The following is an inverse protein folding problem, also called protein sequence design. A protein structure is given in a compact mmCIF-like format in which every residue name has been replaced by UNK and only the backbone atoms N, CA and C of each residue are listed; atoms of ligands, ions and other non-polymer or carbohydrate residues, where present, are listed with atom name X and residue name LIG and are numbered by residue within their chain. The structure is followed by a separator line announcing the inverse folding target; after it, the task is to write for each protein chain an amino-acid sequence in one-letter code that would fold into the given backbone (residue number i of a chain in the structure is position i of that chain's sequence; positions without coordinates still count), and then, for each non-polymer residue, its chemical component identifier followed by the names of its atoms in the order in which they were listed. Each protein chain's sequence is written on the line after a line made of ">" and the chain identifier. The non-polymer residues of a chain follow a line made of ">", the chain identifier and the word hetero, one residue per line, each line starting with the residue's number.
data_IF_886159438127
#
_entry.id   IF_886159438127
#
_cell.length_a   1.000
_cell.length_b   1.000
_cell.length_c   1.000
_cell.angle_alpha   90.00
_cell.angle_beta   90.00
_cell.angle_gamma   90.00
#
_symmetry.space_group_name_H-M   'P 1'
#
loop_
_entity.id
_entity.type
_entity.pdbx_description
1 polymer ?
#
# COMPACT_ATOMS: atom_id res chain seq x y z
N UNK A 1 3.55 18.99 -3.42
CA UNK A 1 2.03 19.17 -3.27
C UNK A 1 0.87 18.15 -3.57
N UNK A 2 0.83 18.47 -4.87
CA UNK A 2 -0.39 17.62 -5.75
C UNK A 2 -0.42 16.43 -5.66
N UNK A 3 0.57 15.73 -5.61
CA UNK A 3 1.00 14.14 -5.46
C UNK A 3 0.86 13.88 -3.76
N UNK A 4 0.72 14.71 -2.82
CA UNK A 4 0.74 14.51 -1.54
C UNK A 4 -0.77 14.35 -1.81
N UNK A 5 -1.39 15.46 -2.32
CA UNK A 5 -3.08 15.34 -2.01
C UNK A 5 -3.87 14.11 -2.40
N UNK A 6 -3.10 13.32 -3.74
CA UNK A 6 -3.50 12.08 -4.11
C UNK A 6 -3.35 10.92 -3.20
N UNK A 7 -2.20 11.99 -2.21
CA UNK A 7 -2.28 10.11 -1.27
C UNK A 7 -3.29 10.19 0.16
N UNK A 8 -3.39 11.39 0.51
CA UNK A 8 -3.97 12.00 1.38
C UNK A 8 -5.93 11.32 0.95
N UNK A 9 -6.44 12.12 -0.23
CA UNK A 9 -7.33 11.59 -0.86
C UNK A 9 -7.37 9.95 -0.54
N UNK A 10 -6.62 9.04 -1.38
CA UNK A 10 -6.48 7.58 -1.16
C UNK A 10 -6.34 6.94 0.09
N UNK A 11 -5.53 7.32 1.18
CA UNK A 11 -5.81 6.62 2.11
C UNK A 11 -6.59 7.61 3.47
N UNK A 12 -6.45 8.58 3.77
CA UNK A 12 -7.33 8.89 4.34
C UNK A 12 -8.82 9.10 4.25
N UNK A 13 -9.00 9.65 2.63
CA UNK A 13 -10.64 9.87 2.69
C UNK A 13 -11.01 8.96 1.83
N UNK A 14 -10.36 7.80 1.28
CA UNK A 14 -11.35 6.59 0.72
C UNK A 14 -11.28 7.37 -0.60
N UNK A 15 -11.04 7.81 -1.16
CA UNK A 15 -11.17 8.84 -2.93
C UNK A 15 -10.32 8.25 -3.99
N UNK A 16 -10.02 8.30 -4.92
CA UNK A 16 -9.24 8.24 -5.81
C UNK A 16 -10.02 9.23 -7.07
N UNK A 17 -9.52 10.23 -7.85
CA UNK A 17 -9.25 10.76 -8.33
C UNK A 17 -8.71 10.63 -9.79
N UNK A 18 -9.52 9.71 -10.55
CA UNK A 18 -9.86 9.14 -11.74
C UNK A 18 -9.12 10.26 -12.86
N UNK A 19 -8.49 11.60 -13.28
CA UNK A 19 -8.88 11.95 -13.88
C UNK A 19 -7.67 13.37 -13.85
N UNK A 20 -6.73 13.18 -12.94
CA UNK A 20 -5.28 13.82 -12.19
C UNK A 20 -4.90 14.74 -13.36
N UNK A 21 -5.49 14.86 -15.22
CA UNK A 21 -4.70 15.46 -15.83
C UNK A 21 -4.44 16.68 -16.18
N UNK A 22 -3.15 17.63 -16.58
CA UNK A 22 -2.84 18.89 -16.62
C UNK A 22 -3.90 20.01 -16.60
N UNK A 23 -5.05 19.68 -17.56
CA UNK A 23 -6.67 20.66 -17.34
C UNK A 23 -7.01 20.36 -16.21
N UNK A 24 -6.83 19.76 -14.95
CA UNK A 24 -7.42 20.20 -13.52
C UNK A 24 -6.82 20.58 -12.65
N UNK A 25 -5.41 20.63 -12.61
CA UNK A 25 -5.14 20.97 -12.30
C UNK A 25 -4.59 22.70 -12.46
N UNK A 26 -4.66 23.66 -11.89
CA UNK A 26 -4.34 24.96 -11.91
C UNK A 26 -3.61 25.48 -10.71
N UNK A 27 -2.21 26.83 -11.07
CA UNK A 27 -1.54 27.61 -9.94
C UNK A 27 -1.85 28.48 -9.46
N UNK A 28 -2.38 29.05 -7.97
CA UNK A 28 -2.80 30.06 -7.91
C UNK A 28 -1.55 30.92 -7.33
N UNK A 29 -1.14 32.24 -7.66
CA UNK A 29 -0.38 32.58 -7.41
C UNK A 29 -0.58 32.99 -6.55
N UNK A 30 0.03 32.72 -5.09
CA UNK A 30 -0.20 32.94 -3.61
C UNK A 30 1.15 33.12 -3.19
N UNK A 31 1.44 34.89 -2.93
CA UNK A 31 2.92 34.94 -2.17
C UNK A 31 3.13 34.73 -0.80
N UNK A 32 2.10 34.46 0.29
CA UNK A 32 2.16 33.32 1.26
C UNK A 32 2.56 32.38 1.33
N UNK A 33 2.68 30.93 0.08
CA UNK A 33 3.48 30.25 0.36
C UNK A 33 4.57 29.98 -0.18
N UNK A 34 5.79 28.64 -0.11
CA UNK A 34 6.87 28.68 -0.21
C UNK A 34 6.28 28.71 -2.15
N UNK A 35 7.70 29.18 -2.91
CA UNK A 35 7.78 29.04 -4.58
C UNK A 35 6.22 29.97 -4.87
N UNK A 36 5.28 31.14 -4.24
CA UNK A 36 4.41 31.90 -4.56
C UNK A 36 2.95 31.32 -5.68
N UNK A 37 2.68 29.64 -5.30
CA UNK A 37 2.41 29.17 -6.01
C UNK A 37 1.69 28.03 -5.27
N UNK A 38 0.15 28.11 -5.35
CA UNK A 38 -0.64 26.95 -4.49
C UNK A 38 -1.27 25.95 -5.62
N UNK A 39 -0.82 24.63 -5.61
CA UNK A 39 -1.57 23.92 -6.50
C UNK A 39 -3.42 23.98 -6.00
N UNK A 40 -4.16 24.04 -7.27
CA UNK A 40 -5.47 24.00 -7.11
C UNK A 40 -6.15 22.57 -8.12
N UNK A 41 -7.47 22.35 -7.40
CA UNK A 41 -7.93 20.86 -8.28
C UNK A 41 -9.51 21.25 -8.55
N UNK A 42 -9.65 21.08 -9.85
CA UNK A 42 -10.63 22.18 -10.16
C UNK A 42 -11.74 20.62 -10.50
N UNK A 43 -11.93 19.93 -11.09
CA UNK A 43 -12.51 18.76 -11.63
C UNK A 43 -13.03 17.82 -10.79
N UNK A 44 -14.10 17.63 -10.20
CA UNK A 44 -14.74 16.42 -9.10
C UNK A 44 -15.44 15.79 -9.51
N UNK A 45 -15.58 15.52 -11.01
CA UNK A 45 -16.31 14.97 -11.90
C UNK A 45 -16.05 13.03 -12.10
N UNK A 46 -15.00 12.89 -11.92
CA UNK A 46 -14.59 11.63 -12.25
C UNK A 46 -13.68 11.07 -10.85
N UNK A 47 -14.37 10.76 -9.69
CA UNK A 47 -13.78 10.25 -8.67
C UNK A 47 -14.61 8.46 -8.27
N UNK A 48 -13.62 7.42 -7.61
CA UNK A 48 -14.05 6.28 -7.49
C UNK A 48 -13.96 6.63 -5.67
N UNK A 49 -15.28 6.12 -5.00
CA UNK A 49 -14.84 5.79 -3.80
C UNK A 49 -14.45 4.33 -3.82
N UNK A 50 -13.73 4.52 -2.32
CA UNK A 50 -12.61 3.09 -1.74
C UNK A 50 -13.15 2.36 -0.47
N UNK A 51 -13.70 1.42 -0.09
CA UNK A 51 -14.06 0.83 0.80
C UNK A 51 -12.79 0.81 1.83
N UNK A 52 -13.08 0.89 3.32
CA UNK A 52 -12.17 0.26 4.09
C UNK A 52 -11.14 -0.87 4.00
N UNK A 53 -11.88 -1.80 3.41
CA UNK A 53 -11.27 -2.80 3.50
C UNK A 53 -10.44 -2.72 2.15
N UNK A 54 -10.45 -2.14 0.78
CA UNK A 54 -9.67 -1.82 -0.06
C UNK A 54 -8.36 -1.08 0.04
N UNK A 55 -8.88 0.31 0.78
CA UNK A 55 -7.81 1.10 1.24
C UNK A 55 -7.12 0.53 2.22
N UNK A 56 -7.35 -0.68 2.89
CA UNK A 56 -6.10 -1.29 3.90
C UNK A 56 -5.35 -2.26 3.33
N UNK A 57 -6.05 -3.17 2.39
CA UNK A 57 -5.21 -4.07 1.61
C UNK A 57 -4.36 -3.03 0.59
N UNK A 58 -4.84 -1.91 -0.08
CA UNK A 58 -3.85 -1.37 -0.84
C UNK A 58 -2.53 -0.50 0.17
N UNK A 59 -2.62 -0.52 1.65
CA UNK A 59 -1.95 0.20 2.44
C UNK A 59 -1.20 -0.91 2.81
N UNK A 60 -1.43 -1.84 3.08
CA UNK A 60 -0.48 -3.24 3.46
C UNK A 60 0.34 -3.15 2.32
N UNK A 61 -0.45 -3.35 1.17
CA UNK A 61 0.53 -3.38 -0.70
C UNK A 61 1.19 -2.35 -0.52
N UNK A 62 1.46 -1.34 -0.42
CA UNK A 62 2.68 -0.21 -0.33
C UNK A 62 3.60 -0.43 0.76
N UNK A 63 2.82 -0.25 2.01
CA UNK A 63 3.73 -1.06 2.97
C UNK A 63 4.86 -1.48 2.79
N UNK A 64 4.10 -3.20 2.11
CA UNK A 64 5.16 -4.18 1.62
C UNK A 64 6.04 -4.15 1.04
N UNK A 65 5.80 -3.12 -0.37
CA UNK A 65 6.67 -3.28 -1.50
C UNK A 65 7.94 -2.10 -0.98
N UNK A 66 7.49 -1.11 -0.51
CA UNK A 66 8.59 -0.39 0.20
C UNK A 66 9.85 -0.80 1.17
N UNK A 67 9.15 -2.16 2.05
CA UNK A 67 9.78 -2.56 2.59
C UNK A 67 10.33 -4.21 2.11
N UNK A 68 10.31 -4.77 0.78
CA UNK A 68 10.49 -5.60 0.03
C UNK A 68 9.76 -6.74 0.95
N UNK A 69 8.95 -6.90 1.77
CA UNK A 69 7.97 -7.41 1.95
C UNK A 69 7.35 -8.73 1.17
N UNK A 70 7.47 -9.72 0.47
CA UNK A 70 6.78 -10.58 -0.13
C UNK A 70 5.82 -11.05 0.35
N UNK A 71 5.98 -11.57 1.55
CA UNK A 71 4.75 -12.39 2.75
C UNK A 71 3.35 -11.06 2.74
N UNK A 72 4.04 -9.93 3.13
CA UNK A 72 2.99 -8.90 3.41
C UNK A 72 2.51 -8.28 1.70
N UNK A 73 2.96 -8.10 0.81
CA UNK A 73 2.47 -8.11 -0.85
C UNK A 73 1.14 -9.35 -0.62
N UNK A 74 1.34 -10.67 -0.74
CA UNK A 74 0.81 -11.54 -0.83
C UNK A 74 -0.41 -11.44 0.31
N UNK A 75 -0.47 -11.04 1.47
CA UNK A 75 -1.65 -10.66 2.32
C UNK A 75 -2.33 -9.68 1.83
N UNK A 76 -1.75 -8.71 1.56
CA UNK A 76 -2.12 -7.53 1.06
C UNK A 76 -3.74 -7.98 -0.52
N UNK A 77 -2.76 -8.81 -1.04
CA UNK A 77 -3.17 -9.07 -2.06
C UNK A 77 -4.68 -10.11 -2.07
N UNK A 78 -4.64 -11.01 -1.16
CA UNK A 78 -5.80 -11.88 -0.30
C UNK A 78 -6.58 -10.45 0.15
N UNK A 79 -6.37 -9.25 1.21
CA UNK A 79 -7.09 -8.36 1.50
C UNK A 79 -8.15 -7.80 0.49
N UNK A 80 -7.25 -7.19 -0.35
CA UNK A 80 -8.00 -7.15 -1.66
C UNK A 80 -8.96 -8.17 -3.00
N UNK A 81 -9.13 -9.38 -2.23
CA UNK A 81 -10.05 -10.05 -2.97
C UNK A 81 -9.49 -10.73 -4.39
N UNK A 82 -7.85 -10.06 -4.33
CA UNK A 82 -7.03 -10.81 -5.45
C UNK A 82 -6.45 -12.78 -5.03
N UNK A 83 -7.52 -13.37 -5.77
CA UNK A 83 -6.83 -14.98 -5.93
C UNK A 83 -5.39 -14.87 -6.67
N UNK A 84 -4.54 -14.82 -6.59
CA UNK A 84 -3.30 -14.79 -7.56
C UNK A 84 -3.17 -16.53 -7.98
N UNK A 85 -2.81 -16.77 -8.80
CA UNK A 85 -2.90 -18.35 -9.38
C UNK A 85 -1.23 -18.30 -8.93
N UNK A 86 -0.93 -19.48 -8.66
CA UNK A 86 0.73 -19.96 -8.13
C UNK A 86 1.74 -19.69 -8.88
N UNK A 87 0.71 -19.95 -10.37
CA UNK A 87 1.94 -19.99 -11.57
C UNK A 87 2.62 -18.12 -11.68
N UNK A 88 1.38 -17.58 -11.82
CA UNK A 88 1.35 -15.88 -11.74
C UNK A 88 2.57 -15.07 -10.47
N UNK A 89 2.40 -15.88 -9.06
CA UNK A 89 3.34 -16.04 -8.29
C UNK A 89 4.71 -15.80 -8.35
N UNK A 90 4.80 -17.13 -8.93
CA UNK A 90 6.11 -17.76 -9.79
C UNK A 90 7.31 -16.60 -10.81
N UNK A 91 5.99 -16.11 -11.33
CA UNK A 91 6.44 -14.96 -12.47
C UNK A 91 6.65 -13.46 -11.90
N UNK A 92 6.03 -12.90 -11.15
CA UNK A 92 6.04 -11.63 -9.99
C UNK A 92 7.56 -11.68 -8.99
N UNK A 93 7.56 -13.30 -8.52
CA UNK A 93 8.66 -13.33 -7.49
C UNK A 93 9.92 -13.55 -8.32
N UNK A 94 9.94 -13.69 -9.55
CA UNK A 94 11.13 -14.22 -10.57
C UNK A 94 11.62 -12.10 -10.77
N UNK A 95 10.47 -11.83 -11.43
CA UNK A 95 10.58 -9.90 -11.84
C UNK A 95 10.83 -9.59 -10.23
N UNK A 96 10.69 -9.66 -9.16
CA UNK A 96 10.93 -8.66 -7.77
C UNK A 96 12.25 -8.87 -7.64
N UNK A 97 12.99 -10.21 -8.19
CA UNK A 97 13.95 -10.67 -7.68
C UNK A 97 15.31 -10.16 -8.38
N UNK A 98 14.73 -9.14 -9.88
CA UNK A 98 15.74 -8.97 -11.11
C UNK A 98 15.68 -7.24 -10.56
N UNK A 99 14.47 -6.40 -9.96
CA UNK A 99 14.29 -5.53 -9.63
C UNK A 99 15.08 -5.26 -7.96
N UNK A 100 15.36 -6.09 -6.99
CA UNK A 100 16.06 -6.18 -5.87
C UNK A 100 17.40 -6.34 -6.32
N UNK A 101 18.20 -6.90 -6.97
CA UNK A 101 19.28 -7.18 -7.86
C UNK A 101 19.84 -5.85 -8.24
N UNK A 102 19.02 -4.89 -9.00
CA UNK A 102 19.10 -3.89 -9.49
C UNK A 102 19.27 -2.78 -8.45
N UNK A 103 18.46 -2.57 -7.17
CA UNK A 103 18.15 -2.40 -6.11
C UNK A 103 20.00 -2.24 -4.97
N UNK A 104 20.51 -1.51 -5.08
CA UNK A 104 21.90 -1.66 -4.26
C UNK A 104 21.74 -1.63 -2.73
N UNK A 105 20.92 -1.74 -1.90
CA UNK A 105 20.87 -2.33 -0.87
C UNK A 105 20.37 -3.05 0.07
N UNK A 106 20.48 -3.69 1.31
CA UNK A 106 19.96 -4.22 2.21
C UNK A 106 20.33 -5.74 1.92
N UNK A 107 21.08 -6.38 2.23
CA UNK A 107 21.61 -7.77 2.36
C UNK A 107 20.60 -8.44 3.01
N UNK A 108 20.21 -7.73 4.52
CA UNK A 108 19.21 -8.54 5.33
C UNK A 108 18.02 -9.03 4.43
N UNK A 109 17.31 -8.00 3.23
CA UNK A 109 16.32 -8.01 2.84
C UNK A 109 16.25 -9.34 1.74
N UNK A 110 17.33 -8.99 1.05
CA UNK A 110 18.05 -10.80 -0.01
C UNK A 110 17.88 -11.42 0.94
N UNK A 111 17.94 -12.05 2.01
CA UNK A 111 18.36 -12.97 3.04
C UNK A 111 16.83 -13.52 3.43
N UNK A 112 15.79 -12.69 4.19
CA UNK A 112 14.68 -12.53 4.22
C UNK A 112 13.92 -13.02 3.04
N UNK A 113 13.77 -12.39 1.57
CA UNK A 113 13.60 -12.95 1.00
C UNK A 113 13.44 -13.97 0.28
N UNK A 114 15.39 -14.54 0.00
CA UNK A 114 15.53 -15.93 -0.02
C UNK A 114 14.76 -16.82 0.49
N UNK A 115 14.82 -16.82 1.95
CA UNK A 115 14.15 -17.87 3.20
C UNK A 115 12.64 -17.70 2.50
N UNK A 116 12.00 -16.81 2.52
CA UNK A 116 10.67 -16.91 2.71
C UNK A 116 10.11 -17.39 0.96
N UNK A 117 11.20 -17.58 -0.05
CA UNK A 117 11.45 -17.99 -1.38
C UNK A 117 11.08 -19.54 -1.43
N UNK A 118 12.18 -19.98 -0.29
CA UNK A 118 12.40 -21.38 0.29
C UNK A 118 11.53 -21.90 0.48
N UNK A 119 10.53 -21.25 1.23
CA UNK A 119 9.54 -22.10 2.19
C UNK A 119 8.06 -21.74 0.92
N UNK A 120 7.96 -21.00 0.21
CA UNK A 120 6.87 -20.94 -0.79
C UNK A 120 7.26 -22.02 -1.97
N UNK A 121 8.55 -22.33 -2.11
CA UNK A 121 8.65 -23.50 -3.05
C UNK A 121 8.48 -24.82 -2.70
N UNK A 122 8.64 -24.96 -1.29
CA UNK A 122 8.12 -25.93 -0.68
C UNK A 122 6.86 -26.05 -0.61
N UNK A 123 6.27 -25.35 0.11
CA UNK A 123 4.05 -25.80 -0.33
C UNK A 123 3.69 -25.71 -1.92
N UNK A 124 4.44 -24.97 -2.56
CA UNK A 124 4.31 -25.51 -3.85
C UNK A 124 4.38 -26.96 -4.68
N UNK A 125 5.58 -27.94 -3.62
CA UNK A 125 6.03 -28.96 -4.35
C UNK A 125 5.01 -29.83 -3.61
N UNK A 126 4.39 -29.79 -2.07
CA UNK A 126 3.94 -30.46 -1.89
C UNK A 126 1.99 -30.02 -1.74
N UNK A 127 2.05 -29.41 -2.63
CA UNK A 127 0.15 -29.19 -3.01
C UNK A 127 0.56 -29.53 -4.57
N UNK A 128 1.52 -29.79 -5.31
CA UNK A 128 1.90 -30.31 -6.16
C UNK A 128 1.47 -31.93 -6.15
N UNK A 129 2.37 -32.54 -4.92
CA UNK A 129 2.66 -33.84 -4.65
C UNK A 129 0.88 -34.54 -4.14
N UNK A 130 0.51 -33.33 -3.78
CA UNK A 130 -0.53 -34.12 -3.10
C UNK A 130 -1.71 -34.31 -4.00
N UNK A 131 -1.71 -33.71 -5.29
CA UNK A 131 -2.84 -34.63 -6.39
C UNK A 131 -4.07 -33.99 -6.01
N UNK A 132 -4.51 -33.04 -5.52
CA UNK A 132 -6.21 -32.91 -5.84
C UNK A 132 -6.44 -31.78 -6.67
N UNK A 133 -6.41 -32.51 -7.57
CA UNK A 133 -7.54 -31.60 -8.79
C UNK A 133 -8.30 -31.92 -8.62
N UNK A 134 -9.06 -30.64 -7.94
CA UNK A 134 -10.68 -30.23 -8.10
C UNK A 134 -10.41 -29.36 -8.87
N UNK A 135 -10.67 -29.38 -9.61
CA UNK A 135 -11.23 -28.28 -11.35
C UNK A 135 -12.58 -28.05 -10.93
N UNK A 136 -13.53 -27.48 -9.98
CA UNK A 136 -14.94 -27.56 -10.03
C UNK A 136 -15.94 -27.03 -11.12
N UNK A 137 -15.22 -27.19 -12.33
CA UNK A 137 -16.03 -26.46 -13.38
C UNK A 137 -15.11 -27.30 -14.78
N UNK A 138 -15.45 -28.47 -14.70
CA UNK A 138 -14.93 -28.90 -15.95
C UNK A 138 -16.26 -29.41 -16.82
N UNK A 139 -16.60 -28.45 -17.67
CA UNK A 139 -17.69 -28.88 -18.37
C UNK A 139 -17.01 -29.82 -19.27
N UNK A 140 -17.68 -30.72 -19.86
CA UNK A 140 -17.23 -31.25 -21.09
C UNK A 140 -17.50 -30.54 -22.61
N UNK A 141 -16.77 -30.77 -23.18
CA UNK A 141 -17.12 -30.78 -24.99
C UNK A 141 -15.61 -30.55 -25.84
N UNK A 142 -15.71 -31.02 -26.97
CA UNK A 142 -14.40 -30.92 -27.26
C UNK A 142 -13.78 -30.35 -28.79
N UNK A 143 -13.02 -30.18 -29.10
CA UNK A 143 -12.76 -29.12 -30.54
C UNK A 143 -12.06 -27.84 -30.51
N UNK A 144 -11.00 -27.65 -30.20
CA UNK A 144 -9.60 -27.23 -31.19
C UNK A 144 -10.08 -25.90 -31.72
N UNK A 145 -8.54 -25.08 -31.63
CA UNK A 145 -8.13 -24.39 -32.53
C UNK A 145 -7.69 -22.97 -32.02
N UNK A 146 -6.63 -22.70 -32.33
CA UNK A 146 -5.75 -21.23 -32.17
C UNK A 146 -5.41 -20.69 -31.17
N UNK A 147 -3.77 -21.22 -30.39
CA UNK A 147 -2.94 -20.53 -29.42
C UNK A 147 -3.31 -18.65 -29.42
N UNK A 148 -3.80 -18.09 -28.83
CA UNK A 148 -4.03 -16.95 -28.59
C UNK A 148 -4.03 -16.90 -27.36
N UNK A 149 -3.26 -16.55 -26.24
CA UNK A 149 -3.03 -16.55 -25.25
C UNK A 149 -4.24 -16.08 -24.38
N UNK A 150 -4.99 -16.95 -23.89
CA UNK A 150 -6.03 -16.41 -22.87
C UNK A 150 -5.89 -15.32 -21.89
N UNK A 151 -6.67 -14.51 -22.30
CA UNK A 151 -6.58 -13.56 -21.08
C UNK A 151 -7.02 -13.94 -19.99
N UNK A 152 -5.88 -13.57 -18.88
CA UNK A 152 -6.25 -14.02 -17.25
C UNK A 152 -7.81 -14.05 -17.28
N UNK A 153 -8.60 -15.12 -16.68
CA UNK A 153 -10.01 -14.52 -16.18
C UNK A 153 -9.76 -14.85 -14.93
N UNK A 154 -9.45 -12.81 -14.77
CA UNK A 154 -9.63 -12.74 -13.30
C UNK A 154 -11.21 -12.31 -12.82
N UNK A 155 -11.85 -13.29 -12.55
CA UNK A 155 -13.10 -13.00 -11.78
C UNK A 155 -12.98 -11.37 -10.42
N UNK A 156 -13.70 -11.08 -10.98
CA UNK A 156 -13.74 -9.26 -10.71
C UNK A 156 -12.43 -8.71 -10.24
N UNK A 157 -11.41 -8.16 -11.59
CA UNK A 157 -10.63 -7.09 -10.73
C UNK A 157 -11.02 -5.79 -9.60
N UNK A 158 -10.65 -6.16 -8.69
CA UNK A 158 -10.65 -5.12 -7.75
C UNK A 158 -10.74 -3.44 -8.30
N UNK A 159 -11.91 -2.87 -8.78
CA UNK A 159 -12.11 -1.62 -9.00
C UNK A 159 -11.08 -0.47 -8.20
N UNK A 160 -10.63 -0.84 -6.90
CA UNK A 160 -10.03 -0.01 -6.51
C UNK A 160 -8.34 0.39 -7.43
N UNK A 161 -8.26 -0.95 -7.69
CA UNK A 161 -6.87 -1.09 -8.27
C UNK A 161 -7.12 -0.45 -9.99
N UNK A 162 -8.05 -0.74 -10.47
CA UNK A 162 -8.55 -0.09 -11.44
C UNK A 162 -8.20 1.51 -11.84
N UNK A 163 -8.80 1.82 -10.92
CA UNK A 163 -9.12 3.48 -10.37
C UNK A 163 -7.47 3.82 -10.15
N UNK A 164 -6.96 3.43 -9.03
CA UNK A 164 -5.81 3.61 -8.60
C UNK A 164 -4.69 3.22 -9.84
N UNK A 165 -4.63 2.41 -10.97
CA UNK A 165 -3.50 2.33 -11.62
C UNK A 165 -4.13 3.15 -12.77
N UNK A 166 -5.33 3.91 -13.17
CA UNK A 166 -5.56 4.93 -13.97
C UNK A 166 -5.15 6.24 -13.36
N UNK A 167 -5.33 6.56 -12.21
CA UNK A 167 -4.97 7.83 -11.57
C UNK A 167 -3.34 7.79 -11.82
N UNK A 168 -2.39 6.64 -11.25
CA UNK A 168 -1.65 6.88 -11.60
C UNK A 168 -0.52 6.95 -12.99
N UNK A 169 -1.11 6.77 -14.26
CA UNK A 169 -1.09 6.55 -15.42
C UNK A 169 -0.76 8.06 -15.82
N UNK A 170 -2.11 8.76 -14.99
CA UNK A 170 -2.04 9.98 -15.48
C UNK A 170 -1.07 11.23 -14.44
N UNK A 171 -0.84 10.59 -13.15
CA UNK A 171 0.27 11.04 -12.29
C UNK A 171 1.41 11.44 -12.90
N UNK A 172 1.67 10.58 -13.55
CA UNK A 172 3.08 9.94 -14.24
C UNK A 172 3.05 10.88 -15.80
N UNK A 173 2.01 10.91 -16.06
CA UNK A 173 2.29 11.83 -17.21
C UNK A 173 1.92 13.12 -16.99
N UNK A 174 1.25 14.25 -15.72
CA UNK A 174 1.54 15.07 -15.61
C UNK A 174 3.16 15.46 -15.04
N UNK A 175 3.71 14.56 -14.43
CA UNK A 175 5.04 14.89 -13.48
C UNK A 175 5.95 14.52 -14.53
N UNK A 176 5.79 14.23 -16.19
CA UNK A 176 6.80 14.24 -17.06
C UNK A 176 6.55 15.80 -17.69
N UNK A 177 5.47 16.31 -17.84
CA UNK A 177 5.41 17.30 -18.47
C UNK A 177 5.46 18.53 -17.69
N UNK A 178 5.45 18.31 -16.26
CA UNK A 178 6.61 19.50 -15.83
C UNK A 178 7.32 19.12 -15.24
N UNK A 179 8.49 18.15 -15.85
CA UNK A 179 9.82 18.29 -15.42
C UNK A 179 10.41 17.76 -13.95
N UNK A 180 8.96 17.19 -13.36
CA UNK A 180 9.41 16.40 -12.08
C UNK A 180 9.31 14.85 -12.19
N UNK A 181 9.78 14.40 -13.12
CA UNK A 181 9.91 12.43 -13.32
C UNK A 181 10.26 12.14 -11.58
N UNK A 182 11.79 13.12 -11.09
CA UNK A 182 12.36 12.92 -10.11
C UNK A 182 11.16 12.51 -8.73
N UNK A 183 10.22 13.33 -8.48
CA UNK A 183 9.70 12.73 -7.49
C UNK A 183 9.16 11.58 -7.21
N UNK A 184 9.20 11.26 -5.71
CA UNK A 184 9.47 10.00 -4.82
C UNK A 184 7.79 9.58 -4.61
N UNK A 185 6.96 9.34 -5.90
CA UNK A 185 5.34 8.66 -5.70
C UNK A 185 5.45 7.59 -4.79
N UNK A 186 6.38 6.65 -5.23
CA UNK A 186 6.41 5.18 -4.52
C UNK A 186 6.55 5.68 -2.33
N UNK A 187 7.60 6.66 -2.06
CA UNK A 187 7.98 7.45 -1.05
C UNK A 187 6.23 7.79 -0.14
N UNK A 188 5.83 8.43 -1.10
CA UNK A 188 4.88 9.64 -0.55
C UNK A 188 3.59 8.82 -0.24
N UNK A 189 3.14 8.15 -1.14
CA UNK A 189 1.98 6.85 -1.20
C UNK A 189 2.76 5.76 0.05
N UNK A 190 3.66 5.08 0.00
CA UNK A 190 4.01 4.63 1.52
C UNK A 190 3.86 5.26 2.92
N UNK A 191 4.07 6.93 3.02
CA UNK A 191 4.09 7.30 4.00
C UNK A 191 2.49 7.42 4.15
N UNK A 192 1.57 7.97 3.52
CA UNK A 192 0.32 7.69 3.86
C UNK A 192 -0.39 6.97 3.93
N UNK A 193 -0.08 5.51 3.60
CA UNK A 193 0.13 4.18 3.80
C UNK A 193 0.23 3.48 5.06
N UNK A 194 1.37 3.96 5.78
CA UNK A 194 1.77 3.75 7.26
C UNK A 194 0.75 4.52 7.98
N UNK A 195 0.48 5.95 7.63
CA UNK A 195 -0.26 6.55 8.28
C UNK A 195 -1.66 6.24 8.38
N UNK A 196 -2.16 5.23 7.44
CA UNK A 196 -3.46 4.26 7.51
C UNK A 196 -3.44 3.44 7.99
N UNK A 197 -2.74 2.43 7.82
CA UNK A 197 -2.22 1.01 8.87
C UNK A 197 -2.36 1.53 10.54
N UNK A 198 -1.85 2.61 10.89
CA UNK A 198 -1.40 2.97 12.02
C UNK A 198 -3.24 3.52 12.74
N UNK A 199 -3.81 3.70 11.82
CA UNK A 199 -5.11 4.76 11.97
C UNK A 199 -5.74 3.13 12.50
N UNK A 200 -6.36 1.82 11.24
CA UNK A 200 -6.55 1.00 11.24
C UNK A 200 -6.70 0.01 12.46
N UNK A 201 -5.03 0.12 12.79
CA UNK A 201 -4.29 -0.68 13.92
C UNK A 201 -5.05 -0.08 15.29
N UNK A 202 -4.88 1.37 15.49
CA UNK A 202 -5.80 2.03 16.60
C UNK A 202 -7.48 2.05 16.57
N UNK A 203 -8.22 1.81 15.45
CA UNK A 203 -9.59 1.57 15.71
C UNK A 203 -9.64 0.04 15.45
N UNK A 204 -8.90 -0.69 15.52
CA UNK A 204 -9.07 -2.11 15.78
C UNK A 204 -8.67 -2.10 17.41
N UNK A 205 -8.07 -1.71 18.10
CA UNK A 205 -7.09 -2.08 19.20
C UNK A 205 -8.72 -1.06 20.16
N UNK A 206 -9.12 0.01 19.92
CA UNK A 206 -10.30 0.35 20.32
C UNK A 206 -11.38 -0.43 20.52
N UNK A 207 -11.86 -0.78 19.59
CA UNK A 207 -13.16 -1.51 18.97
C UNK A 207 -13.30 -3.16 19.65
N UNK A 208 -11.68 -3.45 19.87
CA UNK A 208 -11.48 -5.00 20.56
C UNK A 208 -11.17 -4.75 22.12
N UNK A 209 -11.58 -3.73 22.69
CA UNK A 209 -11.08 -3.01 24.10
C UNK A 209 -9.66 -3.57 24.56
N UNK A 210 -8.71 -3.40 23.93
CA UNK A 210 -7.66 -3.89 24.08
C UNK A 210 -6.65 -2.98 24.54
N UNK A 211 -6.92 -1.80 24.73
CA UNK A 211 -6.53 -0.44 25.28
C UNK A 211 -7.52 -0.31 26.30
N UNK A 212 -7.05 -0.42 27.78
CA UNK A 212 -8.04 -0.61 28.38
C UNK A 212 -8.53 0.74 28.98
N UNK A 213 -9.41 1.15 28.33
CA UNK A 213 -9.71 2.24 29.28
C UNK A 213 -11.69 2.05 29.30
N UNK A 214 -11.48 1.37 30.21
CA UNK A 214 -12.95 0.87 30.70
C UNK A 214 -13.62 1.83 31.53
N UNK A 215 -14.71 2.88 30.88
CA UNK A 215 -15.11 4.33 31.28
C UNK A 215 -15.76 3.94 33.12
N UNK A 216 -14.95 2.94 33.88
CA UNK A 216 -14.95 2.71 35.09
C UNK A 216 -14.60 2.15 35.93
N UNK A 217 -14.54 3.20 37.33
CA UNK A 217 -12.80 3.37 38.20
C UNK A 217 -11.76 4.16 37.94
N UNK A 218 -12.07 5.47 38.30
CA UNK A 218 -11.30 6.17 38.09
C UNK A 218 -10.48 6.26 39.42
N UNK A 219 -9.37 5.20 39.82
CA UNK A 219 -8.24 5.19 40.31
C UNK A 219 -7.64 6.22 40.49
N UNK A 220 -8.15 6.95 42.15
CA UNK A 220 -7.12 7.94 42.55
C UNK A 220 -6.00 8.08 42.12
N UNK A 221 -5.12 6.92 41.87
CA UNK A 221 -3.05 6.99 42.30
C UNK A 221 -2.92 7.44 40.46
N UNK A 222 -3.29 7.30 39.31
CA UNK A 222 -3.20 7.54 38.14
C UNK A 222 -3.39 8.86 37.66
N UNK A 223 -3.84 9.64 38.52
CA UNK A 223 -3.24 11.02 38.23
C UNK A 223 -1.67 11.15 38.49
N UNK A 224 -1.39 10.95 39.29
CA UNK A 224 -0.12 10.74 40.30
C UNK A 224 1.35 10.33 39.27
N UNK A 225 0.63 9.70 37.98
CA UNK A 225 1.61 8.61 37.38
C UNK A 225 1.98 9.30 35.60
N UNK A 226 0.83 9.78 35.40
CA UNK A 226 0.70 10.32 34.36
C UNK A 226 1.80 11.71 33.95
N UNK A 227 2.57 12.19 34.85
CA UNK A 227 3.10 13.50 34.54
C UNK A 227 4.91 12.68 34.47
N UNK A 228 4.78 12.15 34.92
CA UNK A 228 5.74 10.85 34.91
C UNK A 228 6.13 9.82 34.18
N UNK A 229 5.08 9.29 32.91
CA UNK A 229 4.98 9.12 32.45
C UNK A 229 5.52 9.15 30.85
N UNK A 230 4.24 10.79 31.14
CA UNK A 230 5.14 11.76 29.77
C UNK A 230 6.69 12.72 29.64
N UNK A 231 6.98 12.45 30.85
CA UNK A 231 8.62 13.27 31.37
C UNK A 231 9.61 11.99 30.79
N UNK A 232 8.94 11.03 30.52
CA UNK A 232 9.98 9.37 30.11
C UNK A 232 9.84 9.59 28.91
N UNK A 233 8.49 9.38 27.68
CA UNK A 233 8.02 9.37 26.89
C UNK A 233 9.08 10.74 26.24
N UNK A 234 9.16 11.77 26.60
CA UNK A 234 9.64 13.11 26.30
C UNK A 234 11.30 12.82 25.95
N UNK A 235 11.96 12.36 27.41
CA UNK A 235 13.23 11.98 27.14
C UNK A 235 13.33 10.59 26.71
N UNK A 236 12.55 9.47 26.26
CA UNK A 236 12.88 8.95 25.21
C UNK A 236 13.06 9.52 23.49
N UNK A 237 11.92 10.65 23.39
CA UNK A 237 12.16 10.74 21.86
C UNK A 237 13.17 12.39 21.89
N UNK A 238 13.95 12.72 22.54
CA UNK A 238 15.06 13.74 22.62
C UNK A 238 16.33 12.86 22.49
N UNK A 239 16.73 11.84 23.47
CA UNK A 239 17.24 10.61 22.82
C UNK A 239 17.09 10.37 21.47
N UNK A 240 15.94 9.83 21.04
CA UNK A 240 16.07 9.60 19.38
C UNK A 240 16.31 10.64 18.44
N UNK A 241 16.13 11.85 19.27
CA UNK A 241 16.27 13.00 17.97
C UNK A 241 17.95 13.40 18.05
N UNK A 242 18.47 12.92 19.38
CA UNK A 242 20.02 13.05 19.91
C UNK A 242 20.69 12.00 18.58
N UNK A 243 20.40 10.77 18.91
CA UNK A 243 20.76 9.34 18.09
C UNK A 243 20.69 9.70 16.49
N UNK A 244 19.64 10.49 15.85
CA UNK A 244 19.60 10.72 14.55
C UNK A 244 19.95 12.74 14.59
N UNK A 245 21.28 12.39 14.38
CA UNK A 245 22.06 13.70 13.97
C UNK A 245 21.40 13.95 12.33
N UNK A 246 20.40 14.43 11.90
CA UNK A 246 20.01 15.48 11.02
C UNK A 246 20.56 16.56 10.85
N UNK A 247 21.88 17.01 10.60
CA UNK A 247 22.21 18.27 9.91
C UNK A 247 21.59 18.15 8.65
#
# INVERSE_FOLDING_TARGET
>A
EVVNAFGIMFFKDGLVHMDPHAGNVRLLVDPKVPGNGRAVLLDWGLFAEISDQDRLGMAMWFHSIANFDMAGVFNALEVLGIKIRLDMMSKLLKDSKNMLEESKSRKDVKARFKVEMEKLKVKLDEEKKQGKKHDPFATDGPESLKSKKKPVEMEGFPKCLASYARMMQLVKGLCTAVDAAGIPVLRIFTNHAREALVEASLRQSLATGHLGISPEVADPDVQSTLPHLEARLHDQLMKLVKMRRIV
#
